data_IF_251412608184
#
_entry.id   IF_251412608184
#
_cell.length_a   1.000
_cell.length_b   1.000
_cell.length_c   1.000
_cell.angle_alpha   90.00
_cell.angle_beta   90.00
_cell.angle_gamma   90.00
#
_symmetry.space_group_name_H-M   'P 1'
#
loop_
_entity.id
_entity.type
_entity.pdbx_description
1 polymer ?
#
# COMPACT_ATOMS: atom_id res chain seq x y z
N UNK A 1 19.82 -13.46 -1.62
CA UNK A 1 19.13 -13.83 -0.39
C UNK A 1 17.56 -13.68 -0.54
N UNK A 2 16.61 -14.23 0.02
CA UNK A 2 15.16 -14.26 1.00
C UNK A 2 14.76 -13.41 1.62
N UNK A 3 14.14 -12.27 1.31
CA UNK A 3 13.31 -11.47 2.16
C UNK A 3 13.39 -11.50 3.24
N UNK A 4 12.72 -12.42 3.85
CA UNK A 4 12.67 -13.05 5.46
C UNK A 4 14.17 -13.60 6.22
N UNK A 5 14.78 -13.22 5.10
CA UNK A 5 16.21 -13.86 6.28
C UNK A 5 16.99 -12.58 6.48
N UNK A 6 16.79 -10.92 5.99
CA UNK A 6 17.01 -9.54 6.31
C UNK A 6 16.98 -9.34 7.73
N UNK A 7 18.10 -9.15 8.04
CA UNK A 7 18.17 -8.67 9.70
C UNK A 7 19.17 -7.89 9.91
N UNK A 8 19.74 -7.23 10.97
CA UNK A 8 20.20 -6.31 11.25
C UNK A 8 22.03 -6.74 11.10
N UNK A 9 22.25 -8.13 10.85
CA UNK A 9 23.34 -8.60 11.15
C UNK A 9 23.82 -8.47 9.22
N UNK A 10 22.95 -7.83 8.35
CA UNK A 10 22.69 -8.00 6.94
C UNK A 10 23.68 -6.97 6.69
N UNK A 11 25.41 -6.60 6.34
CA UNK A 11 25.76 -5.80 6.18
C UNK A 11 25.95 -5.70 4.49
N UNK A 12 25.68 -6.39 3.79
CA UNK A 12 25.75 -7.00 2.15
C UNK A 12 24.39 -7.77 2.25
N UNK A 13 23.64 -7.14 1.03
CA UNK A 13 22.32 -8.05 0.75
C UNK A 13 22.08 -7.37 -0.35
N UNK A 14 21.45 -8.45 -1.12
CA UNK A 14 20.92 -8.62 -2.33
C UNK A 14 19.87 -9.45 -2.77
N UNK A 15 18.24 -8.91 -3.01
CA UNK A 15 17.06 -9.31 -3.52
C UNK A 15 16.18 -9.10 -4.22
N UNK A 16 15.88 -10.52 -4.98
CA UNK A 16 14.84 -10.27 -6.23
C UNK A 16 13.71 -10.40 -5.92
N UNK A 17 13.24 -9.10 -6.50
CA UNK A 17 11.83 -8.94 -5.93
C UNK A 17 10.78 -8.22 -6.81
N UNK A 18 9.64 -8.65 -7.10
CA UNK A 18 8.24 -7.91 -7.08
C UNK A 18 8.12 -6.31 -6.56
N UNK A 19 7.83 -5.22 -7.65
CA UNK A 19 6.99 -4.28 -6.52
C UNK A 19 5.86 -4.23 -6.80
N UNK A 20 5.27 -4.58 -5.25
CA UNK A 20 4.02 -4.71 -5.29
C UNK A 20 2.96 -3.23 -4.81
N UNK A 21 3.99 -2.59 -4.60
CA UNK A 21 3.15 -1.10 -4.20
C UNK A 21 4.15 0.09 -4.32
N UNK A 22 3.94 1.03 -5.13
CA UNK A 22 4.42 2.11 -5.46
C UNK A 22 3.73 3.27 -4.84
N UNK A 23 4.75 3.43 -3.62
CA UNK A 23 4.12 5.05 -3.02
C UNK A 23 4.22 6.20 -3.76
N UNK A 24 3.28 7.20 -3.78
CA UNK A 24 3.40 8.65 -4.26
C UNK A 24 4.95 9.44 -3.51
N UNK A 25 5.12 10.40 -4.14
CA UNK A 25 6.13 11.00 -3.82
C UNK A 25 5.57 12.40 -3.00
N UNK A 26 5.82 12.30 -1.64
CA UNK A 26 5.45 12.84 -0.77
C UNK A 26 6.61 13.99 0.05
N UNK A 27 6.17 15.18 -0.47
CA UNK A 27 6.59 16.84 0.14
C UNK A 27 6.53 17.09 1.68
N UNK A 28 7.02 17.45 2.31
CA UNK A 28 7.01 17.88 3.36
C UNK A 28 7.75 18.89 3.92
N UNK A 29 7.18 20.16 5.17
CA UNK A 29 7.81 20.94 5.40
C UNK A 29 8.23 21.30 7.06
N UNK A 30 7.96 20.10 7.99
CA UNK A 30 8.16 19.78 9.03
C UNK A 30 9.44 19.71 9.23
N UNK A 31 9.88 20.77 10.21
CA UNK A 31 11.17 21.14 10.23
C UNK A 31 12.31 21.27 9.48
N UNK A 32 12.58 20.32 8.43
CA UNK A 32 13.23 20.64 7.21
C UNK A 32 12.38 20.49 5.86
N UNK A 33 12.53 21.10 4.68
CA UNK A 33 11.41 21.09 3.73
C UNK A 33 12.42 19.50 3.12
N UNK A 34 11.80 18.91 2.04
CA UNK A 34 12.09 17.45 2.35
C UNK A 34 10.97 16.79 1.21
N UNK A 35 11.81 15.70 0.71
CA UNK A 35 10.19 14.76 0.22
C UNK A 35 10.86 13.04 0.83
N UNK A 36 9.70 12.42 0.55
CA UNK A 36 9.90 10.73 1.23
C UNK A 36 8.99 10.03 -0.32
N UNK A 37 9.04 9.15 -0.24
CA UNK A 37 8.60 8.09 -0.92
C UNK A 37 9.31 6.63 -0.13
N UNK A 38 8.33 5.58 -0.28
CA UNK A 38 8.28 4.48 -0.16
C UNK A 38 7.57 3.25 -1.17
N UNK A 39 8.02 2.48 -1.83
CA UNK A 39 7.75 1.13 -2.35
C UNK A 39 7.87 -0.30 -1.16
N UNK A 40 6.72 -0.90 -1.75
CA UNK A 40 6.93 -2.55 -0.89
C UNK A 40 7.31 -3.34 -2.37
N UNK A 41 8.05 -4.32 -2.01
CA UNK A 41 8.22 -5.34 -2.62
C UNK A 41 8.68 -6.90 -2.18
N UNK A 42 8.20 -7.56 -2.67
CA UNK A 42 7.84 -9.05 -2.34
C UNK A 42 8.48 -9.84 -3.60
N UNK A 43 8.91 -11.13 -2.89
CA UNK A 43 9.94 -12.40 -3.14
C UNK A 43 9.12 -13.70 -3.41
N UNK A 44 9.76 -14.42 -4.02
CA UNK A 44 8.87 -15.83 -4.73
C UNK A 44 8.96 -16.21 -2.94
N UNK A 45 9.62 -16.39 -2.09
CA UNK A 45 8.97 -16.96 -0.72
C UNK A 45 7.81 -16.48 -0.28
N UNK A 46 7.24 -15.21 -0.97
CA UNK A 46 6.23 -14.35 -0.91
C UNK A 46 6.29 -13.83 0.97
N UNK A 47 7.64 -12.81 1.46
CA UNK A 47 8.00 -12.71 2.00
C UNK A 47 8.08 -10.69 1.52
N UNK A 48 7.30 -9.72 2.45
CA UNK A 48 7.46 -8.87 1.87
C UNK A 48 8.50 -7.56 2.86
N UNK A 49 8.96 -6.83 1.95
CA UNK A 49 9.94 -5.54 2.96
C UNK A 49 9.73 -4.37 1.81
N UNK A 50 9.77 -3.34 2.97
CA UNK A 50 9.39 -1.87 2.64
C UNK A 50 10.97 -1.44 2.13
N UNK A 51 10.75 -0.84 1.06
CA UNK A 51 12.10 0.23 0.66
C UNK A 51 11.72 2.09 0.67
N UNK A 52 12.08 2.45 1.64
CA UNK A 52 12.32 4.07 1.95
C UNK A 52 12.88 4.74 1.72
N UNK A 53 13.05 6.02 0.78
CA UNK A 53 13.82 6.86 0.27
C UNK A 53 13.41 8.10 0.89
N UNK A 54 14.69 9.14 1.16
CA UNK A 54 14.42 10.37 1.37
C UNK A 54 14.86 11.42 0.77
N UNK A 55 14.41 12.72 0.03
CA UNK A 55 15.09 13.64 -0.61
C UNK A 55 15.34 13.02 -2.22
N UNK A 56 17.03 13.39 -2.38
CA UNK A 56 17.86 13.01 -3.81
C UNK A 56 17.09 11.09 -4.12
N UNK A 57 16.95 10.30 -2.76
CA UNK A 57 17.08 8.58 -2.72
C UNK A 57 15.49 8.56 -3.12
N UNK A 58 14.77 8.98 -2.66
CA UNK A 58 12.93 9.41 -2.68
C UNK A 58 12.69 9.55 -4.22
N UNK A 59 13.60 10.64 -4.47
CA UNK A 59 13.43 11.05 -6.55
C UNK A 59 13.52 9.70 -7.06
N UNK A 60 14.79 9.46 -7.06
CA UNK A 60 15.12 7.92 -7.66
C UNK A 60 14.55 6.54 -7.26
N UNK A 61 13.65 6.48 -6.51
CA UNK A 61 13.14 5.76 -6.72
C UNK A 61 11.73 5.52 -7.08
N UNK A 62 11.03 7.19 -7.45
CA UNK A 62 10.25 7.79 -7.64
C UNK A 62 10.38 7.32 -9.57
N UNK A 63 11.12 7.86 -10.46
CA UNK A 63 11.93 7.70 -11.65
C UNK A 63 12.28 6.09 -11.40
N UNK A 64 13.13 5.11 -11.28
CA UNK A 64 14.15 3.97 -11.57
C UNK A 64 13.01 3.33 -11.35
N UNK A 65 11.72 2.90 -10.63
CA UNK A 65 10.89 1.74 -10.09
C UNK A 65 9.74 2.32 -11.07
N UNK A 66 9.12 0.74 -11.30
CA UNK A 66 7.75 0.44 -11.60
C UNK A 66 7.19 -0.36 -11.23
N UNK A 67 5.81 0.04 -10.72
CA UNK A 67 5.21 -1.04 -10.07
C UNK A 67 4.83 -2.13 -10.76
N UNK A 68 5.05 -3.60 -10.20
CA UNK A 68 4.33 -4.64 -11.09
C UNK A 68 5.91 -5.45 -11.66
N UNK A 69 6.70 -4.53 -11.61
CA UNK A 69 8.13 -5.01 -12.38
C UNK A 69 8.94 -5.47 -11.18
N UNK A 70 10.02 -6.52 -11.85
CA UNK A 70 10.64 -7.48 -11.34
C UNK A 70 12.51 -6.27 -11.02
N UNK A 71 12.65 -6.26 -9.98
CA UNK A 71 14.22 -6.16 -9.40
C UNK A 71 15.19 -6.97 -8.75
N UNK A 72 16.27 -6.56 -8.65
CA UNK A 72 17.09 -7.23 -7.82
C UNK A 72 17.57 -5.85 -7.29
N UNK A 73 17.49 -5.26 -6.16
CA UNK A 73 17.91 -4.07 -5.15
C UNK A 73 19.05 -5.25 -4.51
N UNK A 74 20.21 -3.65 -4.14
CA UNK A 74 21.72 -4.58 -3.56
C UNK A 74 21.97 -3.46 -2.80
N UNK A 75 22.34 -3.74 -1.66
CA UNK A 75 23.27 -2.81 -1.01
C UNK A 75 24.53 -3.37 0.35
N UNK A 76 24.79 -2.34 0.64
CA UNK A 76 25.91 -2.51 2.04
C UNK A 76 25.46 -1.56 3.45
N UNK A 77 24.20 -1.30 3.36
CA UNK A 77 23.58 -0.23 4.17
C UNK A 77 22.26 -0.50 4.39
N UNK A 78 21.51 0.13 5.17
CA UNK A 78 19.97 0.75 5.25
C UNK A 78 19.26 -0.15 5.95
N UNK A 79 19.60 -1.23 5.94
CA UNK A 79 18.46 -2.38 6.94
C UNK A 79 18.39 -1.34 8.34
N UNK A 80 16.97 -1.70 9.00
CA UNK A 80 16.66 -0.75 10.02
C UNK A 80 15.32 -1.22 10.30
N UNK A 81 14.95 -0.89 11.24
CA UNK A 81 13.87 -1.92 12.34
C UNK A 81 12.63 -0.91 11.26
N UNK A 82 11.75 -1.91 11.24
CA UNK A 82 10.53 -1.42 10.37
C UNK A 82 9.47 -0.17 11.26
N UNK A 83 8.91 0.37 10.86
CA UNK A 83 8.17 1.43 10.88
C UNK A 83 6.22 0.84 11.44
N UNK A 84 5.97 0.52 12.36
CA UNK A 84 4.46 -0.52 11.80
C UNK A 84 3.50 0.59 11.49
N UNK A 85 3.58 1.76 12.06
CA UNK A 85 2.59 2.85 11.84
C UNK A 85 2.27 3.00 10.44
N UNK A 86 3.16 2.77 9.84
CA UNK A 86 3.10 3.13 7.99
C UNK A 86 3.06 1.85 7.08
N UNK A 87 3.72 0.72 8.08
CA UNK A 87 3.59 -0.84 7.51
C UNK A 87 2.19 -1.41 7.63
N UNK A 88 2.28 -1.78 6.43
CA UNK A 88 0.68 -2.61 6.19
C UNK A 88 0.19 -4.23 6.52
N UNK A 89 1.75 -4.75 6.61
CA UNK A 89 2.51 -6.21 6.56
C UNK A 89 3.14 -5.85 7.53
N UNK A 90 2.94 -7.15 8.70
CA UNK A 90 4.35 -7.68 9.58
C UNK A 90 5.24 -7.22 9.33
N UNK A 91 6.30 -6.76 9.16
CA UNK A 91 7.86 -6.58 8.86
C UNK A 91 8.01 -6.47 10.08
N UNK A 92 9.74 -7.22 10.66
CA UNK A 92 10.72 -6.68 11.57
C UNK A 92 11.81 -5.49 10.92
N UNK A 93 11.68 -5.26 9.87
CA UNK A 93 12.60 -4.90 9.10
C UNK A 93 12.46 -3.93 7.78
N UNK A 94 12.89 -2.46 7.42
CA UNK A 94 13.01 -1.99 6.23
C UNK A 94 13.98 -1.63 5.60
N UNK A 95 14.12 -1.41 4.36
CA UNK A 95 15.53 -0.88 3.79
C UNK A 95 15.53 0.60 3.56
N UNK A 96 16.05 1.52 4.20
CA UNK A 96 16.51 2.72 3.83
C UNK A 96 17.56 2.63 2.73
N UNK A 97 16.34 3.19 1.51
CA UNK A 97 17.38 3.50 0.11
C UNK A 97 18.37 4.50 0.73
N UNK A 98 19.92 4.59 -0.36
CA UNK A 98 21.06 5.13 0.43
C UNK A 98 21.37 5.65 -1.12
N UNK A 99 22.29 5.96 -1.68
CA UNK A 99 23.21 6.73 -2.99
C UNK A 99 23.83 5.63 -3.34
N UNK A 100 24.79 4.57 -2.70
CA UNK A 100 25.28 3.37 -3.09
C UNK A 100 24.19 2.08 -3.42
N UNK A 101 22.84 2.05 -3.16
CA UNK A 101 22.20 1.34 -3.36
C UNK A 101 21.87 0.73 -4.89
N UNK A 102 21.88 -0.15 -5.42
CA UNK A 102 21.81 -0.61 -6.80
C UNK A 102 20.42 -0.99 -7.10
N UNK A 103 19.77 -0.63 -7.99
CA UNK A 103 18.06 -1.16 -8.42
C UNK A 103 18.86 -1.55 -10.08
N UNK A 104 18.51 -3.00 -10.18
CA UNK A 104 18.49 -2.92 -11.45
C UNK A 104 17.03 -4.12 -12.25
N UNK A 105 16.65 -3.45 -13.30
CA UNK A 105 15.37 -3.88 -13.65
C UNK A 105 16.19 -5.43 -14.48
N UNK A 106 14.81 -7.03 -14.06
CA UNK A 106 15.38 -8.23 -14.59
C UNK A 106 13.95 -8.26 -14.84
N UNK A 107 13.99 -9.35 -15.85
CA UNK A 107 13.07 -10.42 -16.88
C UNK A 107 12.16 -10.57 -15.36
N UNK A 108 11.10 -10.93 -15.88
CA UNK A 108 9.92 -11.00 -14.45
C UNK A 108 9.95 -12.37 -14.47
N UNK A 109 9.98 -13.21 -13.06
CA UNK A 109 9.43 -13.93 -12.08
C UNK A 109 7.85 -14.36 -12.09
N UNK A 110 8.02 -15.24 -12.88
CA UNK A 110 6.65 -15.72 -12.46
C UNK A 110 6.18 -16.78 -10.85
N UNK A 111 7.02 -16.67 -10.37
CA UNK A 111 7.58 -17.49 -8.69
C UNK A 111 7.26 -16.56 -8.01
N UNK A 112 7.37 -15.17 -8.53
CA UNK A 112 6.72 -14.19 -7.43
C UNK A 112 5.26 -14.18 -7.87
N UNK A 113 4.35 -13.96 -6.35
CA UNK A 113 3.03 -13.26 -6.92
C UNK A 113 3.04 -11.81 -6.89
N UNK A 114 2.43 -11.45 -8.07
CA UNK A 114 1.96 -10.37 -8.14
C UNK A 114 1.57 -9.30 -7.59
N UNK A 115 0.33 -10.25 -6.51
CA UNK A 115 -0.56 -9.68 -4.98
C UNK A 115 -0.23 -10.76 -4.00
N UNK A 116 0.28 -10.02 -2.77
CA UNK A 116 0.18 -10.96 -1.78
C UNK A 116 -0.47 -10.58 -0.47
N UNK A 117 -1.55 -10.96 -0.35
CA UNK A 117 -2.75 -10.66 0.13
C UNK A 117 -2.65 -11.67 1.54
N UNK A 118 -2.94 -11.15 3.04
CA UNK A 118 -3.42 -11.38 4.10
C UNK A 118 -4.58 -11.54 4.32
N UNK A 119 -5.65 -12.34 3.86
CA UNK A 119 -7.15 -11.92 3.44
C UNK A 119 -7.78 -12.04 5.01
N UNK A 120 -8.09 -11.20 5.56
CA UNK A 120 -9.45 -10.59 6.35
C UNK A 120 -10.70 -10.74 5.65
N UNK A 121 -11.49 -11.54 6.43
CA UNK A 121 -13.06 -11.09 6.11
C UNK A 121 -13.30 -10.05 6.78
N UNK A 122 -14.52 -9.75 6.06
CA UNK A 122 -15.62 -8.49 6.21
C UNK A 122 -16.03 -8.48 7.71
N UNK A 123 -16.28 -9.35 8.44
CA UNK A 123 -17.00 -9.68 9.00
C UNK A 123 -15.36 -9.60 10.49
N UNK A 124 -14.01 -10.08 10.12
CA UNK A 124 -13.12 -10.04 10.94
C UNK A 124 -12.80 -8.51 11.13
N UNK A 125 -12.71 -8.11 9.62
CA UNK A 125 -12.28 -6.41 9.56
C UNK A 125 -12.84 -5.50 10.36
N UNK A 126 -14.25 -5.65 10.45
CA UNK A 126 -15.40 -4.85 11.46
C UNK A 126 -15.18 -5.66 13.41
N UNK A 127 -14.35 -6.09 13.63
CA UNK A 127 -14.09 -6.71 14.77
C UNK A 127 -12.40 -5.81 15.45
N UNK A 128 -12.12 -5.44 14.33
CA UNK A 128 -10.37 -5.09 14.57
C UNK A 128 -10.52 -3.88 15.26
N UNK A 129 -9.16 -3.04 15.69
CA UNK A 129 -8.85 -1.79 16.42
C UNK A 129 -9.06 -0.68 15.48
N UNK A 130 -8.91 0.57 15.50
CA UNK A 130 -9.00 1.44 15.16
C UNK A 130 -7.30 1.16 14.57
N UNK A 131 -6.75 1.76 13.31
CA UNK A 131 -5.52 1.93 13.24
C UNK A 131 -4.70 1.03 12.29
N UNK A 132 -5.48 -0.30 12.44
CA UNK A 132 -5.12 -1.75 12.37
C UNK A 132 -5.05 -1.97 10.76
N UNK A 133 -4.03 -2.66 10.01
CA UNK A 133 -4.45 -2.50 8.80
C UNK A 133 -5.06 -4.22 8.15
N UNK A 134 -5.63 -3.74 7.30
CA UNK A 134 -5.99 -4.97 6.95
C UNK A 134 -5.95 -5.22 5.22
N UNK A 135 -6.04 -6.88 4.72
CA UNK A 135 -6.49 -6.85 3.49
C UNK A 135 -7.67 -7.61 3.20
N UNK A 136 -8.61 -7.10 2.77
CA UNK A 136 -9.55 -7.78 2.38
C UNK A 136 -10.38 -7.68 0.48
N UNK A 137 -10.79 -8.77 0.43
CA UNK A 137 -11.55 -8.40 -0.76
C UNK A 137 -12.91 -8.81 -0.74
N UNK A 138 -13.66 -8.34 -1.51
CA UNK A 138 -15.58 -8.10 -1.97
C UNK A 138 -16.31 -7.88 -2.82
N UNK A 139 -17.17 -7.93 -2.68
CA UNK A 139 -18.03 -7.34 -4.03
C UNK A 139 -18.35 -5.55 -3.35
N UNK A 140 -18.72 -5.09 -4.66
CA UNK A 140 -19.10 -3.89 -4.46
C UNK A 140 -20.24 -3.83 -4.51
N UNK A 141 -20.97 -3.60 -3.08
CA UNK A 141 -22.47 -3.15 -3.00
C UNK A 141 -23.17 -1.96 -3.65
N UNK A 142 -22.98 -0.92 -3.04
CA UNK A 142 -22.89 0.40 -3.81
C UNK A 142 -21.58 1.22 -3.51
N UNK A 143 -21.42 2.49 -4.47
CA UNK A 143 -21.17 3.47 -4.66
C UNK A 143 -21.87 4.61 -4.86
N UNK A 144 -21.29 5.43 -3.80
CA UNK A 144 -21.59 7.01 -3.29
C UNK A 144 -20.81 7.88 -4.54
N UNK A 145 -21.12 9.28 -4.70
CA UNK A 145 -20.04 10.52 -5.48
C UNK A 145 -18.79 10.67 -4.64
N UNK A 146 -18.15 11.32 -5.24
CA UNK A 146 -17.34 12.28 -4.60
C UNK A 146 -17.54 13.53 -4.13
N UNK A 147 -17.39 13.56 -2.36
CA UNK A 147 -17.57 14.69 -2.13
C UNK A 147 -15.88 15.70 -1.67
N UNK A 148 -16.13 16.29 -0.80
CA UNK A 148 -15.31 17.18 -0.51
C UNK A 148 -15.00 17.19 1.24
N UNK A 149 -13.71 16.20 1.52
CA UNK A 149 -13.68 16.58 2.87
C UNK A 149 -12.63 17.15 3.45
N UNK A 150 -13.14 17.76 5.04
CA UNK A 150 -12.04 19.20 5.46
C UNK A 150 -11.19 17.45 5.85
N UNK A 151 -9.51 17.90 6.40
CA UNK A 151 -8.43 17.58 7.39
C UNK A 151 -8.29 18.02 8.50
N UNK A 152 -7.65 17.42 9.61
CA UNK A 152 -7.76 18.27 10.67
C UNK A 152 -6.74 19.02 10.44
N UNK A 153 -5.49 19.40 9.44
CA UNK A 153 -4.69 20.41 9.22
C UNK A 153 -5.47 21.52 8.55
N UNK A 154 -6.85 21.58 8.21
CA UNK A 154 -7.83 22.66 7.35
C UNK A 154 -7.70 22.77 5.84
N UNK A 155 -6.52 21.68 5.84
CA UNK A 155 -6.38 21.12 4.04
C UNK A 155 -8.14 20.55 3.72
N UNK A 156 -8.27 20.56 2.44
CA UNK A 156 -9.57 19.82 1.67
C UNK A 156 -9.18 18.76 0.97
N UNK A 157 -9.56 17.30 1.18
CA UNK A 157 -9.74 16.41 0.13
C UNK A 157 -10.93 16.05 -0.13
N UNK A 158 -10.38 15.06 -1.55
CA UNK A 158 -11.55 14.28 -2.52
C UNK A 158 -12.21 12.80 -1.31
N UNK A 159 -12.98 12.63 -1.50
CA UNK A 159 -13.31 11.74 -0.39
C UNK A 159 -14.39 10.77 -1.66
N UNK A 160 -14.62 9.27 -1.28
CA UNK A 160 -15.33 8.82 -2.02
C UNK A 160 -16.11 7.59 -1.04
N UNK A 161 -17.34 7.22 -0.48
CA UNK A 161 -17.92 6.39 0.01
C UNK A 161 -17.93 5.08 -1.11
N UNK A 162 -18.18 3.45 -0.71
CA UNK A 162 -18.56 2.45 -1.09
C UNK A 162 -18.47 1.37 0.08
N UNK A 163 -19.51 0.32 -0.27
CA UNK A 163 -19.32 -0.74 0.66
C UNK A 163 -19.40 -1.81 0.45
N UNK A 164 -18.60 -2.74 0.89
CA UNK A 164 -17.96 -3.90 0.30
C UNK A 164 -19.28 -4.77 0.96
N UNK A 165 -19.01 -6.03 0.69
CA UNK A 165 -19.88 -7.08 1.18
C UNK A 165 -18.70 -8.27 0.78
N UNK A 166 -18.45 -10.20 1.73
CA UNK A 166 -18.46 -11.15 1.29
C UNK A 166 -18.59 -12.58 1.62
N UNK A 167 -18.34 -13.29 1.31
CA UNK A 167 -18.96 -14.35 2.14
C UNK A 167 -19.59 -14.69 3.35
N UNK A 168 -18.85 -13.73 3.99
CA UNK A 168 -19.06 -13.78 6.19
C UNK A 168 -20.60 -13.27 6.04
N UNK A 169 -21.27 -12.53 5.12
CA UNK A 169 -22.68 -12.39 5.35
C UNK A 169 -22.58 -10.98 6.53
N UNK A 170 -21.50 -10.04 6.20
CA UNK A 170 -21.32 -9.12 6.70
C UNK A 170 -20.79 -8.09 5.70
N UNK A 171 -21.26 -6.38 5.72
CA UNK A 171 -20.80 -5.57 5.40
C UNK A 171 -20.04 -4.65 5.77
N UNK A 172 -19.04 -4.00 5.38
CA UNK A 172 -18.32 -2.51 5.67
C UNK A 172 -18.21 -1.65 4.73
N UNK A 173 -18.55 -0.34 4.88
CA UNK A 173 -17.96 0.67 4.37
C UNK A 173 -16.55 0.95 4.17
N UNK A 174 -16.15 1.58 2.96
CA UNK A 174 -14.79 1.83 2.63
C UNK A 174 -14.76 3.71 2.40
N UNK A 175 -13.65 4.18 2.62
CA UNK A 175 -13.20 5.32 2.20
C UNK A 175 -12.22 5.12 1.13
N UNK A 176 -12.18 5.96 0.16
CA UNK A 176 -11.15 6.39 -0.90
C UNK A 176 -11.31 8.14 -1.00
N UNK A 177 -9.79 8.14 -1.04
CA UNK A 177 -9.52 9.51 -0.60
C UNK A 177 -8.62 9.98 -1.96
N UNK A 178 -8.61 11.45 -1.97
CA UNK A 178 -8.19 12.23 -2.94
C UNK A 178 -8.29 11.70 -4.64
N UNK A 179 -6.97 11.31 -5.66
CA UNK A 179 -6.87 10.66 -6.58
C UNK A 179 -7.71 8.85 -6.58
N UNK A 180 -7.43 8.60 -5.48
CA UNK A 180 -8.53 6.64 -5.44
C UNK A 180 -10.01 7.49 -5.48
N UNK A 181 -10.12 8.55 -4.99
CA UNK A 181 -11.74 8.42 -4.79
C UNK A 181 -12.14 9.28 -6.71
N UNK A 182 -11.33 9.08 -7.31
CA UNK A 182 -11.44 10.27 -8.80
C UNK A 182 -11.24 9.17 -9.35
N UNK A 183 -10.07 8.25 -9.48
CA UNK A 183 -9.64 7.45 -10.65
C UNK A 183 -10.10 6.40 -10.88
N UNK A 184 -9.83 5.25 -9.77
CA UNK A 184 -10.13 3.98 -9.15
C UNK A 184 -11.88 3.90 -8.73
N UNK A 185 -12.08 4.85 -8.23
CA UNK A 185 -13.59 5.31 -7.88
C UNK A 185 -14.33 5.40 -8.54
N UNK A 186 -14.44 5.89 -9.73
CA UNK A 186 -15.12 6.46 -11.20
C UNK A 186 -14.94 5.14 -11.90
N UNK A 187 -14.15 4.60 -11.86
CA UNK A 187 -14.17 3.34 -12.73
C UNK A 187 -14.92 2.35 -12.14
N UNK A 188 -15.45 1.92 -10.78
CA UNK A 188 -16.03 1.19 -9.59
C UNK A 188 -17.44 1.39 -9.84
N UNK A 189 -17.53 3.09 -10.29
CA UNK A 189 -19.37 3.80 -9.91
C UNK A 189 -19.54 3.07 -11.89
N UNK A 190 -18.97 3.10 -12.91
CA UNK A 190 -18.84 2.95 -13.84
C UNK A 190 -19.48 1.49 -14.36
N UNK A 191 -18.99 0.53 -13.58
CA UNK A 191 -18.52 -0.75 -13.91
C UNK A 191 -20.11 -0.87 -12.94
N UNK A 192 -20.37 -0.62 -11.84
CA UNK A 192 -21.55 -0.93 -11.19
C UNK A 192 -22.88 -0.28 -11.77
N UNK A 193 -22.62 1.22 -12.34
CA UNK A 193 -23.32 1.76 -13.46
C UNK A 193 -24.17 1.10 -14.90
N UNK A 194 -23.19 0.13 -15.46
CA UNK A 194 -23.18 -0.79 -16.27
C UNK A 194 -24.44 -2.18 -16.21
N UNK A 195 -24.24 -2.28 -14.91
CA UNK A 195 -25.12 -3.66 -13.98
C UNK A 195 -24.39 -4.19 -13.79
N UNK A 196 -22.67 -4.20 -13.88
CA UNK A 196 -21.78 -5.01 -13.30
C UNK A 196 -21.78 -5.13 -12.05
N UNK A 197 -21.23 -6.57 -11.46
CA UNK A 197 -20.54 -6.70 -10.08
C UNK A 197 -19.37 -6.47 -9.79
N UNK A 198 -18.62 -5.51 -10.16
CA UNK A 198 -17.29 -5.36 -9.32
C UNK A 198 -16.75 -5.96 -8.67
N UNK A 199 -16.03 -6.97 -8.13
CA UNK A 199 -15.28 -7.37 -6.85
C UNK A 199 -13.83 -6.53 -6.97
N UNK A 200 -13.60 -5.89 -5.74
CA UNK A 200 -12.47 -5.18 -5.40
C UNK A 200 -11.65 -5.91 -4.10
N UNK A 201 -10.01 -5.69 -4.02
CA UNK A 201 -9.46 -5.78 -3.57
C UNK A 201 -8.85 -4.74 -2.97
N UNK A 202 -8.48 -5.26 -1.27
CA UNK A 202 -7.80 -3.78 -1.18
C UNK A 202 -6.66 -4.53 -0.18
N UNK A 203 -5.68 -3.91 -0.03
CA UNK A 203 -4.11 -4.36 -0.15
C UNK A 203 -4.10 -3.38 1.01
N UNK A 204 -3.81 -3.61 2.26
CA UNK A 204 -3.24 -2.36 3.23
C UNK A 204 -4.07 -1.16 3.64
N UNK A 205 -5.47 -1.73 3.90
CA UNK A 205 -6.52 -0.63 3.98
C UNK A 205 -6.21 -0.60 6.05
N UNK A 206 -6.75 0.63 6.01
CA UNK A 206 -6.55 0.91 7.44
C UNK A 206 -8.18 1.21 8.15
N UNK A 207 -8.36 0.22 9.03
CA UNK A 207 -9.57 0.17 9.49
C UNK A 207 -9.69 1.62 10.46
N UNK A 208 -10.96 2.57 10.41
CA UNK A 208 -11.14 4.06 10.91
C UNK A 208 -12.81 3.29 11.47
N UNK A 209 -12.69 4.29 12.96
CA UNK A 209 -13.66 4.52 13.63
C UNK A 209 -14.70 5.34 13.43
N UNK A 210 -14.36 6.41 12.38
CA UNK A 210 -14.88 7.83 11.99
C UNK A 210 -16.02 7.48 11.67
N UNK A 211 -17.59 7.96 12.16
CA UNK A 211 -18.80 8.13 11.67
C UNK A 211 -19.09 6.58 12.13
N UNK A 212 -18.55 5.75 12.88
CA UNK A 212 -18.86 4.07 12.66
C UNK A 212 -17.96 3.26 12.06
N UNK A 213 -17.48 2.30 11.67
CA UNK A 213 -16.47 1.27 11.10
C UNK A 213 -16.31 1.15 9.92
N UNK A 214 -14.61 1.75 9.17
CA UNK A 214 -14.53 1.10 7.86
C UNK A 214 -13.70 0.78 7.77
N UNK A 215 -13.08 0.98 6.32
CA UNK A 215 -11.66 0.70 5.73
C UNK A 215 -11.33 2.17 4.99
N UNK A 216 -10.33 2.40 5.46
CA UNK A 216 -9.92 3.76 4.81
C UNK A 216 -8.87 3.09 3.72
N UNK A 217 -8.69 3.65 3.00
CA UNK A 217 -7.88 3.28 1.31
C UNK A 217 -7.07 4.59 1.13
N UNK A 218 -5.86 4.83 2.49
CA UNK A 218 -5.05 5.41 2.16
C UNK A 218 -3.78 5.42 1.02
N UNK A 219 -2.88 6.33 1.24
CA UNK A 219 -1.63 6.60 0.25
C UNK A 219 -1.05 5.30 -0.20
N UNK A 220 -0.47 4.06 0.66
CA UNK A 220 0.16 3.06 1.10
C UNK A 220 -0.87 2.09 1.08
N UNK A 221 -2.28 2.03 0.73
CA UNK A 221 -2.81 1.54 0.31
C UNK A 221 -3.53 1.32 -1.18
N UNK A 222 -3.52 -0.03 -1.67
CA UNK A 222 -3.57 -0.43 -2.86
C UNK A 222 -4.96 -0.80 -3.32
N UNK A 223 -5.82 -0.66 -4.13
CA UNK A 223 -7.00 -0.94 -5.10
C UNK A 223 -6.56 -1.84 -5.98
N UNK A 224 -7.21 -2.73 -5.93
CA UNK A 224 -7.09 -3.73 -7.32
C UNK A 224 -8.64 -4.49 -7.55
#
# INVERSE_FOLDING_TARGET
>A
MPIKDINDHCYRWSLRARVTHKGKLVFFETGTAGCVMSVDVADAESSEIRIVGFGENAKRLSSEIEQGSVYIFSGNSGVQRSKPAYTPYKSNWEIKASKTMEIKRVEDDLRIPNVFLKRTSVLDASKLSQETFVDVIGGVMWIGQTNISPKDSGAFMRRRMLCLSDESSHSIDMCLWDSKAEDEGSEIEDKLGRGERPIVCVKGGRISDYNGKSISVTGGSTLL
#
